data_IF_542351401730
#
_entry.id   IF_542351401730
#
_cell.length_a   1.000
_cell.length_b   1.000
_cell.length_c   1.000
_cell.angle_alpha   90.00
_cell.angle_beta   90.00
_cell.angle_gamma   90.00
#
_symmetry.space_group_name_H-M   'P 1'
#
loop_
_entity.id
_entity.type
_entity.pdbx_description
1 polymer ?
#
# COMPACT_ATOMS: atom_id res chain seq x y z
N UNK A 1 -17.88 10.78 -11.27
CA UNK A 1 -17.18 11.46 -11.91
C UNK A 1 -16.35 9.85 -12.42
N UNK A 2 -15.72 9.51 -13.43
CA UNK A 2 -15.13 8.89 -13.52
C UNK A 2 -13.65 8.62 -13.46
N UNK A 3 -12.81 7.98 -12.99
CA UNK A 3 -11.63 7.97 -12.85
C UNK A 3 -11.03 6.81 -13.55
N UNK A 4 -9.89 7.11 -14.19
CA UNK A 4 -8.86 6.17 -14.61
C UNK A 4 -7.59 5.80 -13.52
N UNK A 5 -7.59 4.59 -13.34
CA UNK A 5 -6.97 3.73 -11.91
C UNK A 5 -5.86 3.08 -12.74
N UNK A 6 -4.34 2.89 -12.86
CA UNK A 6 -3.66 1.92 -13.35
C UNK A 6 -2.53 1.49 -12.12
N UNK A 7 -2.10 0.25 -12.35
CA UNK A 7 -1.31 -0.61 -11.65
C UNK A 7 0.34 0.07 -11.64
N UNK A 8 1.33 -0.17 -10.60
CA UNK A 8 3.18 -0.12 -10.96
C UNK A 8 3.28 -1.58 -11.38
N UNK A 9 3.77 -1.32 -13.02
CA UNK A 9 4.31 -2.30 -13.95
C UNK A 9 5.58 -1.79 -13.98
N UNK A 10 6.14 -0.83 -13.41
CA UNK A 10 7.52 -0.34 -13.69
C UNK A 10 8.67 -1.14 -13.70
N UNK A 11 9.24 -1.05 -15.04
CA UNK A 11 10.58 -2.33 -15.33
C UNK A 11 11.53 -1.84 -13.89
N UNK A 12 11.83 -0.48 -13.86
CA UNK A 12 13.00 -0.50 -12.70
C UNK A 12 12.03 -0.02 -11.34
N UNK A 13 11.48 -0.42 -10.89
CA UNK A 13 11.09 -0.49 -9.47
C UNK A 13 11.09 -2.82 -9.31
N UNK A 14 11.42 -2.02 -7.91
CA UNK A 14 11.69 -3.59 -7.00
C UNK A 14 10.16 -4.30 -7.38
N UNK A 15 10.08 -5.72 -7.06
CA UNK A 15 8.81 -6.73 -6.98
C UNK A 15 8.23 -6.52 -5.68
N UNK A 16 9.09 -5.83 -4.76
CA UNK A 16 9.02 -5.37 -2.68
C UNK A 16 7.56 -4.30 -3.00
N UNK A 17 8.62 -3.60 -4.13
CA UNK A 17 7.79 -1.88 -4.19
C UNK A 17 6.32 -2.03 -5.11
N UNK A 18 6.44 -3.00 -5.91
CA UNK A 18 5.14 -2.87 -6.81
C UNK A 18 4.26 -3.81 -5.95
N UNK A 19 4.48 -4.46 -5.60
CA UNK A 19 3.63 -5.27 -4.31
C UNK A 19 3.07 -4.79 -3.33
N UNK A 20 4.18 -3.57 -2.86
CA UNK A 20 3.06 -2.44 -1.83
C UNK A 20 2.46 -1.64 -2.60
N UNK A 21 3.17 -1.08 -3.79
CA UNK A 21 1.69 -0.37 -4.24
C UNK A 21 1.02 -0.74 -4.85
N UNK A 22 0.63 -1.59 -5.57
CA UNK A 22 -0.32 -2.44 -5.91
C UNK A 22 -1.21 -3.00 -5.08
N UNK A 23 -1.09 -3.23 -3.92
CA UNK A 23 -1.51 -3.59 -2.75
C UNK A 23 -2.26 -2.19 -2.44
N UNK A 24 -1.25 -0.78 -1.95
CA UNK A 24 -2.12 0.21 -1.78
C UNK A 24 -3.57 0.51 -2.64
N UNK A 25 -2.88 -0.19 -3.80
CA UNK A 25 -3.91 0.31 -5.28
C UNK A 25 -5.15 -0.67 -4.91
N UNK A 26 -5.12 -1.21 -4.35
CA UNK A 26 -6.23 -2.29 -4.75
C UNK A 26 -7.07 -2.18 -2.98
N UNK A 27 -6.37 -1.64 -2.00
CA UNK A 27 -7.24 -1.42 -0.74
C UNK A 27 -7.48 0.00 -0.78
N UNK A 28 -7.03 0.51 -1.31
CA UNK A 28 -7.65 1.78 -2.13
C UNK A 28 -9.02 1.84 -2.56
N UNK A 29 -9.44 1.04 -3.70
CA UNK A 29 -10.12 0.56 -4.38
C UNK A 29 -11.09 -0.17 -3.36
N UNK A 30 -10.76 -1.35 -2.77
CA UNK A 30 -11.73 -2.09 -2.00
C UNK A 30 -12.50 -1.06 -0.87
N UNK A 31 -11.37 -0.61 -0.14
CA UNK A 31 -12.35 0.82 0.85
C UNK A 31 -12.56 1.96 0.40
N UNK A 32 -12.61 2.23 -0.98
CA UNK A 32 -13.30 3.87 -1.73
C UNK A 32 -15.03 3.96 -0.64
N UNK A 33 -14.81 4.88 -0.08
CA UNK A 33 -16.30 5.55 0.57
C UNK A 33 -17.01 6.67 -0.50
N UNK A 34 -16.35 6.58 -1.82
CA UNK A 34 -16.30 8.11 -2.60
C UNK A 34 -17.49 7.56 -3.77
N UNK A 35 -18.57 8.26 -4.74
CA UNK A 35 -19.43 7.46 -5.02
C UNK A 35 -18.99 8.43 -6.59
N UNK A 36 -17.99 7.75 -7.32
CA UNK A 36 -16.86 7.75 -8.39
C UNK A 36 -17.15 5.91 -8.57
N UNK A 37 -16.91 5.79 -10.38
CA UNK A 37 -16.44 5.13 -11.74
C UNK A 37 -15.23 5.06 -11.16
N UNK A 38 -14.08 3.95 -11.30
CA UNK A 38 -12.95 3.26 -11.61
C UNK A 38 -13.13 2.69 -12.27
N UNK A 39 -12.63 3.00 -13.81
CA UNK A 39 -12.11 1.78 -14.74
C UNK A 39 -10.32 1.87 -14.54
N UNK A 40 -10.21 0.68 -14.99
CA UNK A 40 -8.48 0.31 -14.86
C UNK A 40 -8.17 0.43 -16.49
N UNK A 41 -6.86 1.24 -15.60
CA UNK A 41 -6.08 1.59 -17.17
C UNK A 41 -4.34 0.96 -17.54
N UNK A 42 -4.56 -0.41 -18.10
CA UNK A 42 -3.98 -1.48 -18.37
C UNK A 42 -2.55 -1.09 -19.13
N UNK A 43 -2.92 -0.12 -19.91
CA UNK A 43 -1.85 0.71 -20.83
C UNK A 43 -0.62 1.38 -19.65
N UNK A 44 -1.07 2.19 -18.78
CA UNK A 44 -0.40 3.05 -18.32
C UNK A 44 0.52 1.51 -17.38
N UNK A 45 2.22 1.73 -17.25
CA UNK A 45 3.08 1.02 -16.80
C UNK A 45 3.46 1.62 -14.99
N UNK A 46 2.75 2.83 -14.79
CA UNK A 46 2.95 2.78 -13.40
C UNK A 46 1.56 3.66 -12.90
N UNK A 47 1.84 3.43 -11.10
CA UNK A 47 0.53 3.68 -10.74
C UNK A 47 -0.15 5.23 -10.94
N UNK A 48 -0.78 5.32 -10.98
CA UNK A 48 -1.76 6.48 -11.34
C UNK A 48 -3.30 6.37 -11.16
N UNK A 49 -3.68 7.58 -10.42
CA UNK A 49 -5.67 7.91 -10.16
C UNK A 49 -5.30 9.34 -11.31
N UNK A 50 -5.82 9.09 -12.10
CA UNK A 50 -6.62 10.30 -13.42
C UNK A 50 -8.13 10.40 -13.63
N UNK A 51 -8.65 11.63 -13.91
CA UNK A 51 -9.93 11.81 -14.04
C UNK A 51 -9.42 13.58 -14.81
N UNK A 52 -10.60 14.31 -15.67
CA UNK A 52 -9.84 15.90 -16.26
C UNK A 52 -9.60 16.64 -15.04
N UNK A 53 -9.88 16.51 -14.09
CA UNK A 53 -8.97 17.50 -13.34
C UNK A 53 -8.48 17.22 -11.46
N UNK A 54 -8.28 15.57 -11.48
CA UNK A 54 -7.26 15.44 -10.65
C UNK A 54 -6.30 14.16 -11.40
N UNK A 55 -5.28 14.51 -11.16
CA UNK A 55 -3.74 13.71 -11.29
C UNK A 55 -3.42 13.22 -9.80
N UNK A 56 -3.22 11.90 -9.85
CA UNK A 56 -2.37 11.15 -8.64
C UNK A 56 -1.26 10.71 -9.03
N UNK A 57 -0.01 10.22 -8.63
CA UNK A 57 0.69 9.15 -9.25
C UNK A 57 1.75 8.69 -8.20
N UNK A 58 1.41 9.17 -7.00
CA UNK A 58 1.68 8.33 -5.48
C UNK A 58 0.98 7.44 -4.76
N UNK A 59 1.19 6.51 -4.69
CA UNK A 59 0.04 4.83 -4.27
C UNK A 59 -0.30 5.59 -3.06
N UNK A 60 0.42 5.90 -2.13
CA UNK A 60 -0.54 6.58 -0.95
C UNK A 60 -1.46 7.23 -0.71
N UNK A 61 -0.72 8.74 -1.34
CA UNK A 61 -1.56 9.89 -1.98
C UNK A 61 -3.08 9.19 -3.04
N UNK A 62 -3.29 8.43 -3.71
CA UNK A 62 -4.21 7.58 -3.97
C UNK A 62 -4.97 7.23 -3.11
N UNK A 63 -3.96 5.87 -2.64
CA UNK A 63 -5.00 5.37 -1.20
C UNK A 63 -6.11 6.08 -0.93
N UNK A 64 -4.95 7.38 0.19
CA UNK A 64 -6.33 8.58 0.71
C UNK A 64 -7.24 9.20 -0.13
N UNK A 65 -6.52 9.66 -0.82
CA UNK A 65 -7.85 9.84 -1.89
C UNK A 65 -9.05 9.12 -1.62
N UNK A 66 -8.96 8.09 -2.32
CA UNK A 66 -10.10 6.88 -2.64
C UNK A 66 -10.61 6.83 -1.28
N UNK A 67 -9.87 6.63 -0.28
CA UNK A 67 -10.63 6.41 1.06
C UNK A 67 -11.40 7.31 1.87
N UNK A 68 -10.75 9.01 1.51
CA UNK A 68 -11.10 10.07 2.18
C UNK A 68 -10.49 10.11 3.49
N UNK A 69 -9.33 9.59 3.54
CA UNK A 69 -8.83 9.67 5.07
C UNK A 69 -7.12 10.16 4.83
N UNK A 70 -7.40 11.25 5.81
CA UNK A 70 -6.15 12.26 6.07
C UNK A 70 -5.29 12.47 7.27
N UNK A 71 -6.31 11.65 8.02
CA UNK A 71 -6.17 11.07 9.60
C UNK A 71 -4.00 10.60 9.74
N UNK A 72 -3.52 11.36 10.61
CA UNK A 72 -2.72 10.78 10.88
C UNK A 72 -0.95 10.89 9.99
N UNK A 73 -1.23 12.58 8.72
CA UNK A 73 -0.60 12.41 8.52
C UNK A 73 0.56 12.67 8.70
N UNK A 74 0.51 13.95 9.60
CA UNK A 74 1.34 14.16 10.22
C UNK A 74 1.91 13.89 11.76
N UNK A 75 1.78 12.41 11.80
CA UNK A 75 2.47 11.44 12.64
C UNK A 75 3.99 11.59 12.63
N UNK A 76 5.05 11.75 13.14
CA UNK A 76 6.07 11.78 12.85
C UNK A 76 6.60 10.51 12.54
N UNK A 77 6.00 9.32 13.67
CA UNK A 77 6.55 7.85 13.33
C UNK A 77 5.67 7.35 12.13
N UNK A 78 4.75 7.94 11.69
CA UNK A 78 4.26 7.14 10.68
C UNK A 78 5.64 7.54 9.20
N UNK A 79 5.19 9.00 9.22
CA UNK A 79 5.97 10.06 8.91
C UNK A 79 7.70 9.05 7.91
N UNK A 80 8.12 8.73 9.35
CA UNK A 80 9.47 8.54 9.24
C UNK A 80 9.75 6.92 8.77
N UNK A 81 8.42 5.84 9.12
CA UNK A 81 8.46 4.45 8.74
C UNK A 81 7.92 4.80 6.92
N UNK A 82 7.52 5.69 6.27
CA UNK A 82 6.91 5.94 5.12
C UNK A 82 8.18 6.19 4.60
N UNK A 83 8.91 7.17 4.92
CA UNK A 83 10.41 7.60 4.57
C UNK A 83 11.17 6.83 3.71
N UNK A 84 11.37 6.22 5.14
CA UNK A 84 12.44 4.95 5.30
C UNK A 84 12.61 3.77 4.52
N UNK A 85 10.75 3.13 4.57
CA UNK A 85 10.56 2.47 4.07
C UNK A 85 10.91 2.40 2.33
N UNK A 86 9.92 3.82 1.55
CA UNK A 86 10.76 4.09 0.18
C UNK A 86 12.03 4.32 -0.04
N UNK A 87 12.81 5.45 0.61
CA UNK A 87 14.25 4.95 0.64
C UNK A 87 14.72 3.76 0.81
N UNK A 88 14.86 2.73 1.33
CA UNK A 88 14.98 1.16 1.29
C UNK A 88 14.49 0.48 -0.13
N UNK A 89 13.43 0.90 -0.49
CA UNK A 89 12.52 0.05 -1.59
C UNK A 89 13.33 0.69 -3.24
N UNK A 90 14.22 1.91 -3.41
CA UNK A 90 15.02 2.59 -4.57
C UNK A 90 16.24 2.10 -3.95
N UNK A 91 16.62 1.99 -3.03
CA UNK A 91 18.24 1.44 -2.70
C UNK A 91 18.20 -0.22 -3.30
N UNK A 92 19.45 -0.40 -3.94
CA UNK A 92 19.89 -1.71 -3.75
C UNK A 92 20.02 -2.24 -2.13
N UNK A 93 19.00 -2.29 -1.25
CA UNK A 93 19.48 -2.81 0.39
C UNK A 93 19.76 -3.71 0.04
N UNK A 94 20.05 -4.22 1.27
CA UNK A 94 20.83 -5.71 2.24
C UNK A 94 19.71 -6.84 1.61
N UNK A 95 19.95 -7.94 2.70
CA UNK A 95 19.10 -8.91 2.80
C UNK A 95 18.02 -8.39 3.70
N UNK A 96 16.81 -9.28 3.48
CA UNK A 96 15.63 -9.27 4.47
C UNK A 96 15.50 -8.83 5.22
N UNK A 97 16.87 -9.51 6.45
CA UNK A 97 16.49 -8.99 7.86
C UNK A 97 17.46 -7.62 8.09
N UNK A 98 18.03 -6.54 7.02
CA UNK A 98 18.74 -5.49 7.25
C UNK A 98 17.58 -4.78 7.23
N UNK A 99 16.74 -4.62 5.85
CA UNK A 99 15.43 -4.15 6.00
C UNK A 99 14.62 -3.56 7.12
N UNK A 100 14.75 -5.70 7.99
CA UNK A 100 13.19 -5.53 9.16
C UNK A 100 14.00 -4.53 9.74
N UNK A 101 14.90 -4.41 10.62
CA UNK A 101 15.91 -3.84 11.27
C UNK A 101 16.20 -2.28 11.35
N UNK A 102 16.32 -2.25 9.61
CA UNK A 102 15.69 -0.74 9.63
C UNK A 102 15.02 -0.14 9.82
N UNK A 103 13.75 -0.53 9.61
CA UNK A 103 12.67 -0.21 9.40
C UNK A 103 11.68 -0.50 10.69
N UNK A 104 12.33 -1.24 11.88
CA UNK A 104 11.56 -1.71 13.12
C UNK A 104 10.66 -2.16 12.85
N UNK A 105 10.13 -2.97 11.92
CA UNK A 105 9.07 -3.46 11.53
C UNK A 105 8.55 -4.44 12.60
N UNK A 106 8.84 -4.98 14.02
CA UNK A 106 7.93 -5.14 14.88
C UNK A 106 7.40 -4.56 15.75
N UNK A 107 8.08 -3.13 15.32
CA UNK A 107 7.47 -2.02 16.31
C UNK A 107 6.14 -1.31 15.51
N UNK A 108 6.49 -1.17 14.29
CA UNK A 108 5.22 -0.73 13.25
C UNK A 108 3.97 -1.48 13.27
N UNK A 109 4.41 -3.47 13.13
CA UNK A 109 3.50 -4.22 13.48
C UNK A 109 2.72 -3.93 14.62
N UNK A 110 3.27 -3.92 15.50
CA UNK A 110 2.44 -4.14 16.87
C UNK A 110 1.44 -2.86 17.06
N UNK A 111 1.95 -1.41 16.26
CA UNK A 111 1.32 -0.52 16.46
C UNK A 111 0.20 -0.14 15.67
N UNK A 112 0.55 -0.61 13.80
CA UNK A 112 -0.88 -0.18 13.34
C UNK A 112 -1.56 -1.28 12.57
N UNK A 113 -0.81 -2.90 12.95
CA UNK A 113 -1.57 -4.10 12.73
C UNK A 113 -2.80 -4.30 13.65
N UNK A 114 -2.84 -3.89 14.73
CA UNK A 114 -3.93 -4.06 15.79
C UNK A 114 -5.33 -4.22 15.71
N UNK A 115 -5.84 -3.29 14.35
CA UNK A 115 -6.85 -3.40 14.33
C UNK A 115 -7.66 -3.11 12.65
N UNK A 116 -7.65 -3.99 11.76
CA UNK A 116 -7.78 -4.30 10.63
C UNK A 116 -9.30 -4.54 10.19
N UNK A 117 -10.16 -4.57 11.41
CA UNK A 117 -11.83 -5.60 11.14
C UNK A 117 -12.46 -4.35 11.22
N UNK A 118 -12.23 -3.07 12.06
CA UNK A 118 -13.29 -2.03 12.31
C UNK A 118 -12.66 -0.61 12.81
N UNK A 119 -12.99 0.12 11.72
CA UNK A 119 -12.50 1.68 11.15
C UNK A 119 -11.37 2.01 11.15
N UNK A 120 -10.18 1.26 9.98
CA UNK A 120 -9.24 1.11 9.89
C UNK A 120 -8.98 2.19 8.45
N UNK A 121 -7.83 2.81 9.25
CA UNK A 121 -7.11 4.19 8.71
C UNK A 121 -6.60 4.34 7.03
N UNK A 122 -6.10 4.98 6.35
CA UNK A 122 -5.40 5.19 5.57
C UNK A 122 -3.54 4.53 5.98
N UNK A 123 -3.86 5.23 7.21
CA UNK A 123 -2.18 4.68 7.83
C UNK A 123 -1.78 2.76 8.03
N UNK A 124 -3.22 2.49 8.71
CA UNK A 124 -3.17 0.63 8.87
C UNK A 124 -3.00 0.22 7.79
N UNK A 125 -3.47 0.92 6.74
CA UNK A 125 -3.82 0.22 5.32
C UNK A 125 -2.32 0.07 4.46
N UNK A 126 -2.12 1.50 4.48
CA UNK A 126 -0.25 1.95 3.95
C UNK A 126 0.57 0.91 4.33
N UNK A 127 0.85 1.22 5.63
CA UNK A 127 1.45 0.59 6.51
C UNK A 127 1.30 -1.20 6.76
N UNK A 128 0.10 -1.62 6.56
CA UNK A 128 -0.03 -3.20 6.13
C UNK A 128 0.65 -3.64 4.60
N UNK A 129 0.23 -2.50 4.27
CA UNK A 129 0.73 -3.12 2.29
C UNK A 129 2.39 -2.72 2.70
N UNK A 130 3.04 -1.76 3.02
CA UNK A 130 4.57 -1.82 2.97
C UNK A 130 4.97 -3.24 4.37
N UNK A 131 4.60 -3.41 5.11
CA UNK A 131 4.96 -4.45 5.83
C UNK A 131 4.84 -5.62 5.42
N UNK A 132 3.73 -6.16 4.78
CA UNK A 132 3.15 -7.04 4.28
C UNK A 132 4.37 -7.81 3.02
N UNK A 133 4.63 -6.22 2.20
CA UNK A 133 5.29 -6.74 1.07
C UNK A 133 6.43 -7.04 0.88
N UNK A 134 7.31 -6.53 2.52
CA UNK A 134 8.72 -7.07 3.13
C UNK A 134 8.35 -8.63 4.19
N UNK A 135 7.73 -8.62 4.52
CA UNK A 135 7.10 -9.75 5.50
C UNK A 135 6.06 -10.30 5.78
N UNK A 136 5.72 -10.98 4.77
CA UNK A 136 4.15 -11.81 4.92
C UNK A 136 4.06 -12.60 6.03
N UNK A 137 5.11 -13.38 6.61
CA UNK A 137 5.07 -13.79 7.86
C UNK A 137 4.92 -12.93 9.45
N UNK A 138 5.85 -11.88 9.10
CA UNK A 138 5.50 -10.95 10.15
C UNK A 138 3.80 -10.54 10.67
N UNK A 139 3.53 -10.19 9.59
CA UNK A 139 1.90 -10.09 9.10
C UNK A 139 1.09 -10.93 9.81
N UNK A 140 1.08 -12.15 9.26
CA UNK A 140 0.41 -13.25 9.74
C UNK A 140 0.69 -13.88 11.23
N UNK A 141 1.51 -13.80 11.94
CA UNK A 141 1.96 -13.77 13.36
C UNK A 141 0.94 -12.88 13.72
N UNK A 142 1.36 -11.34 13.64
CA UNK A 142 0.40 -10.35 14.15
C UNK A 142 -1.73 -10.36 13.84
N UNK A 143 -1.53 -10.58 12.67
CA UNK A 143 -2.90 -10.43 11.92
C UNK A 143 -3.42 -11.65 11.85
N UNK A 144 -3.73 -12.65 13.19
CA UNK A 144 -4.26 -14.03 12.81
C UNK A 144 -5.35 -14.39 11.97
N UNK A 145 -6.14 -13.66 11.84
CA UNK A 145 -7.32 -13.58 11.15
C UNK A 145 -7.66 -12.34 9.96
N UNK A 146 -6.76 -12.36 8.82
CA UNK A 146 -6.85 -11.42 7.73
C UNK A 146 -8.31 -10.74 7.34
N UNK A 147 -9.05 -9.51 7.40
CA UNK A 147 -10.73 -9.86 6.90
C UNK A 147 -9.75 -10.00 5.34
N UNK A 148 -11.63 -10.71 4.78
CA UNK A 148 -11.45 -11.29 3.61
C UNK A 148 -11.78 -10.52 2.52
N UNK A 149 -11.83 -9.05 2.63
CA UNK A 149 -11.44 -8.01 1.51
C UNK A 149 -9.95 -7.89 1.42
N UNK A 150 -9.44 -8.13 2.46
CA UNK A 150 -7.61 -7.33 2.69
C UNK A 150 -7.58 -8.76 1.55
N UNK A 151 -7.47 -10.07 2.53
CA UNK A 151 -7.19 -11.58 1.86
C UNK A 151 -7.22 -11.43 -0.02
N UNK A 152 -8.59 -10.75 -0.62
CA UNK A 152 -8.82 -10.62 -2.03
C UNK A 152 -7.71 -9.63 -2.40
N UNK A 153 -7.22 -8.26 -1.81
CA UNK A 153 -6.57 -7.42 -2.35
C UNK A 153 -4.94 -8.07 -2.38
N UNK A 154 -4.76 -8.84 -1.03
CA UNK A 154 -3.32 -9.40 -1.57
C UNK A 154 -3.04 -10.28 -2.34
N UNK A 155 -4.23 -11.33 -2.80
CA UNK A 155 -4.36 -12.43 -3.93
C UNK A 155 -3.64 -11.53 -5.23
N UNK A 156 -4.76 -10.79 -5.70
CA UNK A 156 -4.68 -9.80 -6.48
C UNK A 156 -3.56 -9.01 -6.76
N UNK A 157 -3.12 -8.32 -5.62
CA UNK A 157 -1.69 -7.99 -5.37
C UNK A 157 -0.53 -8.51 -6.35
N UNK A 158 -0.93 -9.77 -5.51
CA UNK A 158 0.47 -10.56 -6.19
C UNK A 158 0.47 -11.23 -7.52
N UNK A 159 -1.04 -11.48 -8.13
CA UNK A 159 -1.05 -11.95 -9.58
C UNK A 159 -0.65 -10.52 -10.48
N UNK A 160 -1.35 -9.36 -9.90
CA UNK A 160 -0.56 -8.48 -10.66
C UNK A 160 0.95 -7.96 -10.76
N UNK A 161 2.17 -8.21 -9.31
CA UNK A 161 2.69 -7.99 -9.74
C UNK A 161 4.28 -9.24 -10.68
N UNK A 162 3.25 -10.03 -10.55
CA UNK A 162 3.66 -11.09 -10.92
C UNK A 162 3.81 -11.48 -12.74
N UNK A 163 2.50 -10.91 -13.21
CA UNK A 163 2.53 -10.85 -14.29
C UNK A 163 3.31 -9.79 -15.53
#
# INVERSE_FOLDING_TARGET
MSFQLSFDHNKHDTNLLKLANNLKLLLGVEYNNRDFEIEMDEDCQIPRLMSDTVCLYEPNAILRYLINDYHGIEDEEYERFVKKFDNLCHKEFGNKEDMQSELQMEVAADKYLQNLENNVTANDLILFADVYSIDPELVSKNVPNIPSRIEHCILEANRITRG
#
